data_IF_414842303474
#
_entry.id   IF_414842303474
#
_cell.length_a   1.000
_cell.length_b   1.000
_cell.length_c   1.000
_cell.angle_alpha   90.00
_cell.angle_beta   90.00
_cell.angle_gamma   90.00
#
_symmetry.space_group_name_H-M   'P 1'
#
loop_
_entity.id
_entity.type
_entity.pdbx_description
1 polymer ?
#
# COMPACT_ATOMS: atom_id res chain seq x y z
N UNK A 1 16.84 -23.95 7.60
CA UNK A 1 17.27 -22.98 8.38
C UNK A 1 17.61 -21.67 8.22
N UNK A 2 18.45 -21.69 7.03
CA UNK A 2 19.43 -20.55 6.22
C UNK A 2 18.24 -19.97 5.13
N UNK A 3 17.78 -20.77 4.46
CA UNK A 3 16.44 -20.11 3.93
C UNK A 3 15.71 -19.54 4.18
N UNK A 4 14.87 -19.74 5.58
CA UNK A 4 14.30 -19.23 6.18
C UNK A 4 14.23 -17.56 6.72
N UNK A 5 15.61 -17.76 6.77
CA UNK A 5 16.13 -16.35 6.91
C UNK A 5 16.22 -15.42 6.33
N UNK A 6 16.73 -15.46 4.96
CA UNK A 6 17.08 -15.09 3.83
C UNK A 6 15.84 -14.69 3.38
N UNK A 7 14.75 -15.13 3.28
CA UNK A 7 13.15 -14.78 2.83
C UNK A 7 12.66 -13.91 4.03
N UNK A 8 13.02 -13.99 5.72
CA UNK A 8 12.59 -13.29 6.04
C UNK A 8 13.56 -11.98 5.82
N UNK A 9 14.95 -11.70 5.58
CA UNK A 9 15.65 -10.40 5.06
C UNK A 9 15.07 -9.86 3.72
N UNK A 10 14.55 -10.50 3.08
CA UNK A 10 13.59 -10.58 1.83
C UNK A 10 12.44 -9.34 1.74
N UNK A 11 11.82 -10.24 2.80
CA UNK A 11 10.32 -9.36 3.15
C UNK A 11 10.46 -8.15 4.16
N UNK A 12 11.62 -8.11 5.42
CA UNK A 12 12.31 -6.69 5.51
C UNK A 12 12.43 -5.75 4.21
N UNK A 13 13.38 -5.90 3.74
CA UNK A 13 13.88 -5.07 2.78
C UNK A 13 12.54 -4.45 1.80
N UNK A 14 11.55 -4.96 1.89
CA UNK A 14 10.79 -4.63 0.99
C UNK A 14 10.14 -3.47 1.28
N UNK A 15 9.62 -3.73 2.90
CA UNK A 15 8.80 -2.88 3.90
C UNK A 15 9.48 -1.94 4.10
N UNK A 16 10.88 -1.53 4.05
CA UNK A 16 11.41 -0.18 3.97
C UNK A 16 11.53 0.92 2.86
N UNK A 17 11.58 -0.02 1.73
CA UNK A 17 11.39 0.95 0.52
C UNK A 17 9.89 1.00 0.45
N UNK A 18 8.82 0.23 1.00
CA UNK A 18 7.46 1.27 0.59
C UNK A 18 7.15 2.49 1.74
N UNK A 19 7.82 2.48 2.75
CA UNK A 19 7.93 3.63 3.48
C UNK A 19 8.57 5.44 2.91
N UNK A 20 8.17 5.05 1.33
CA UNK A 20 8.83 6.50 1.39
C UNK A 20 7.08 7.59 0.99
N UNK A 21 7.51 8.41 2.13
CA UNK A 21 6.80 9.70 1.93
C UNK A 21 6.98 10.41 0.84
N UNK A 22 6.06 10.17 0.06
CA UNK A 22 6.39 11.19 -1.08
C UNK A 22 6.24 12.44 -0.58
N UNK A 23 7.20 13.58 -0.94
CA UNK A 23 7.64 14.30 -0.72
C UNK A 23 6.42 15.40 -1.62
N UNK A 24 5.81 16.12 -1.40
CA UNK A 24 5.11 16.86 -2.16
C UNK A 24 6.40 17.37 -3.19
N UNK A 25 6.62 16.72 -4.03
CA UNK A 25 7.27 17.56 -5.30
C UNK A 25 6.31 18.67 -5.62
N UNK A 26 7.17 19.62 -5.95
CA UNK A 26 6.36 20.49 -6.50
C UNK A 26 7.17 20.21 -8.08
N UNK A 27 5.67 19.63 -8.71
CA UNK A 27 5.93 19.06 -10.35
C UNK A 27 5.35 20.48 -10.93
N UNK A 28 5.60 21.05 -10.94
CA UNK A 28 6.18 22.69 -11.84
C UNK A 28 5.69 21.78 -13.15
N UNK A 29 4.02 22.12 -13.45
CA UNK A 29 3.61 21.37 -14.81
C UNK A 29 4.14 21.66 -15.82
N UNK A 30 5.16 21.11 -15.78
CA UNK A 30 5.87 21.63 -17.57
C UNK A 30 4.73 21.36 -18.69
N UNK A 31 3.58 22.01 -19.11
CA UNK A 31 2.91 22.07 -19.99
C UNK A 31 3.00 21.81 -21.08
N UNK A 32 3.28 20.73 -21.43
CA UNK A 32 3.73 20.13 -22.99
C UNK A 32 2.83 20.55 -24.19
N UNK A 33 2.74 21.58 -24.37
CA UNK A 33 2.33 22.22 -25.54
C UNK A 33 1.96 21.20 -26.73
N UNK A 34 2.69 20.34 -26.58
CA UNK A 34 3.00 19.65 -27.94
C UNK A 34 1.94 17.83 -27.88
N UNK A 35 1.35 17.57 -27.20
CA UNK A 35 -0.04 16.52 -27.36
C UNK A 35 -1.02 17.17 -27.54
N UNK A 36 -0.65 16.74 -29.00
CA UNK A 36 -1.93 16.45 -30.54
C UNK A 36 -2.38 15.45 -30.75
N UNK A 37 -2.78 14.60 -29.90
CA UNK A 37 -3.36 13.59 -29.71
C UNK A 37 -4.02 12.93 -28.62
N UNK A 38 -5.32 12.34 -28.64
CA UNK A 38 -5.70 11.03 -27.42
C UNK A 38 -4.66 10.27 -27.72
N UNK A 39 -4.10 9.55 -28.44
CA UNK A 39 -2.70 8.28 -27.90
C UNK A 39 -1.94 8.89 -27.63
N UNK A 40 -1.14 10.08 -27.45
CA UNK A 40 -0.71 10.61 -27.05
C UNK A 40 -0.51 10.88 -25.29
N UNK A 41 -2.05 11.30 -25.19
CA UNK A 41 -2.48 11.82 -23.74
C UNK A 41 -2.42 10.33 -23.29
N UNK A 42 -2.96 9.06 -23.04
CA UNK A 42 -2.49 8.09 -22.90
C UNK A 42 -1.66 7.19 -22.89
N UNK A 43 -0.64 7.62 -23.70
CA UNK A 43 1.10 6.53 -23.74
C UNK A 43 1.88 7.91 -22.48
N UNK A 44 1.86 9.16 -22.43
CA UNK A 44 1.90 10.15 -21.31
C UNK A 44 2.00 9.81 -19.74
N UNK A 45 0.86 8.70 -19.81
CA UNK A 45 0.47 8.78 -18.05
C UNK A 45 1.24 7.94 -17.47
N UNK A 46 1.45 8.42 -16.00
CA UNK A 46 2.05 7.79 -15.16
C UNK A 46 1.27 6.46 -14.69
N UNK A 47 1.83 5.09 -14.32
CA UNK A 47 1.55 4.18 -13.87
C UNK A 47 1.82 4.31 -12.32
N UNK A 48 1.18 3.98 -11.35
CA UNK A 48 1.55 3.84 -10.23
C UNK A 48 1.15 2.36 -9.41
N UNK A 49 1.87 2.00 -8.60
CA UNK A 49 1.56 0.82 -7.77
C UNK A 49 1.89 1.23 -6.23
N UNK A 50 1.65 0.58 -5.48
CA UNK A 50 1.38 0.33 -3.62
C UNK A 50 1.29 -0.72 -3.33
N UNK A 51 2.35 -1.61 -2.92
CA UNK A 51 1.50 -2.35 -1.56
C UNK A 51 1.78 -2.15 0.02
N UNK A 52 1.28 -2.57 0.93
CA UNK A 52 1.18 -2.23 1.87
C UNK A 52 1.15 -3.32 2.97
N UNK A 53 1.95 -4.44 3.82
CA UNK A 53 1.39 -5.15 4.96
C UNK A 53 1.79 -4.56 6.02
N UNK A 54 0.86 -4.81 6.85
CA UNK A 54 0.80 -4.07 8.61
C UNK A 54 0.55 -5.17 9.71
N UNK A 55 1.17 -5.14 10.30
CA UNK A 55 1.03 -5.80 11.67
C UNK A 55 1.13 -5.57 12.80
N UNK A 56 0.39 -5.79 13.95
CA UNK A 56 -0.18 -5.10 14.79
C UNK A 56 -0.33 -6.55 16.03
N UNK A 57 -0.21 -5.75 16.92
CA UNK A 57 -0.12 -6.92 18.15
C UNK A 57 -0.39 -5.93 19.64
N UNK A 58 -0.84 -6.69 19.96
CA UNK A 58 -1.76 -5.80 21.61
C UNK A 58 -1.49 -6.94 22.88
N UNK A 59 -0.63 -6.15 23.57
CA UNK A 59 -0.10 -7.21 24.85
C UNK A 59 -0.77 -7.06 26.03
N UNK A 60 -1.87 -7.34 26.71
CA UNK A 60 -2.73 -7.10 27.53
C UNK A 60 -2.18 -7.41 28.66
N UNK A 61 -2.84 -6.69 29.86
CA UNK A 61 -2.15 -6.98 31.13
C UNK A 61 -2.56 -8.27 32.07
N UNK A 62 -1.75 -9.18 32.91
CA UNK A 62 -1.68 -9.90 33.58
C UNK A 62 -1.90 -10.94 32.67
N UNK A 63 -3.02 -12.02 33.14
CA UNK A 63 -3.23 -13.56 32.45
C UNK A 63 -4.57 -13.45 30.96
N UNK A 64 -4.84 -11.79 31.37
CA UNK A 64 -5.68 -11.58 29.55
C UNK A 64 -5.13 -12.14 28.33
N UNK A 65 -5.78 -12.30 27.57
CA UNK A 65 -5.82 -12.66 26.08
C UNK A 65 -4.65 -11.54 25.43
N UNK A 66 -3.73 -12.07 24.62
CA UNK A 66 -3.25 -11.01 23.81
C UNK A 66 -3.73 -11.21 22.28
N UNK A 67 -3.54 -10.24 21.60
CA UNK A 67 -4.72 -10.00 20.30
C UNK A 67 -3.56 -9.97 18.76
N UNK A 68 -3.58 -9.99 18.22
CA UNK A 68 -2.80 -9.74 17.18
C UNK A 68 -3.12 -9.94 15.38
N UNK A 69 -3.08 -8.71 14.56
CA UNK A 69 -3.40 -9.16 13.41
C UNK A 69 -2.07 -8.92 12.23
N UNK A 70 -2.85 -9.39 10.66
CA UNK A 70 -1.86 -9.04 9.65
C UNK A 70 -2.53 -8.97 8.75
N UNK A 71 -2.78 -7.25 8.26
CA UNK A 71 -3.11 -7.20 7.13
C UNK A 71 -2.17 -7.20 6.00
N UNK A 72 -2.60 -7.41 4.90
CA UNK A 72 -2.00 -7.29 3.26
C UNK A 72 -2.94 -6.15 2.55
N UNK A 73 -1.90 -5.48 1.62
CA UNK A 73 -3.40 -4.97 0.77
C UNK A 73 -1.98 -3.80 -0.50
N UNK A 74 -2.77 -4.45 -1.64
CA UNK A 74 -1.99 -3.11 -2.45
C UNK A 74 -3.07 -2.25 -3.62
N UNK A 75 -2.49 -1.79 -4.19
CA UNK A 75 -2.82 -0.60 -5.18
C UNK A 75 -2.39 -0.17 -6.17
N UNK A 76 -3.06 -0.11 -7.50
CA UNK A 76 -2.30 0.51 -8.92
C UNK A 76 -3.37 1.04 -9.31
N UNK A 77 -2.67 2.40 -9.85
CA UNK A 77 -3.85 3.26 -10.39
C UNK A 77 -2.71 3.95 -11.49
N UNK A 78 -3.46 4.58 -12.35
CA UNK A 78 -2.91 4.81 -13.95
C UNK A 78 -3.76 6.53 -14.18
N UNK A 79 -2.71 7.57 -14.06
CA UNK A 79 -3.00 9.06 -14.44
C UNK A 79 -2.43 9.41 -15.62
N UNK A 80 -3.13 10.23 -16.11
CA UNK A 80 -3.28 10.48 -17.44
C UNK A 80 -2.41 12.02 -17.65
N UNK A 81 -1.85 12.06 -18.96
CA UNK A 81 -1.16 13.48 -19.01
C UNK A 81 -2.47 14.81 -18.94
N UNK A 82 -2.11 16.09 -18.62
CA UNK A 82 -2.80 16.78 -18.74
C UNK A 82 -3.16 17.52 -20.46
N UNK A 83 -4.47 17.43 -20.56
CA UNK A 83 -4.73 17.93 -22.22
C UNK A 83 -5.70 19.24 -22.10
N UNK A 84 -5.50 19.89 -22.25
CA UNK A 84 -6.56 21.45 -22.38
C UNK A 84 -6.47 22.02 -20.85
N UNK A 85 -5.86 21.86 -20.14
CA UNK A 85 -6.72 21.81 -18.52
C UNK A 85 -7.23 20.55 -18.01
N UNK A 86 -7.66 19.56 -18.52
CA UNK A 86 -8.27 18.42 -17.97
C UNK A 86 -7.02 17.18 -17.57
N UNK A 87 -7.46 16.32 -16.93
CA UNK A 87 -6.49 15.26 -16.22
C UNK A 87 -7.72 14.16 -15.57
N UNK A 88 -7.36 13.01 -16.48
CA UNK A 88 -8.18 11.54 -15.54
C UNK A 88 -6.98 10.57 -15.05
N UNK A 89 -8.06 10.03 -13.76
CA UNK A 89 -7.15 9.14 -12.80
C UNK A 89 -8.10 8.29 -12.86
N UNK A 90 -7.84 6.91 -12.56
CA UNK A 90 -8.29 5.73 -11.90
C UNK A 90 -7.43 4.70 -11.62
N UNK A 91 -7.94 4.60 -10.22
CA UNK A 91 -6.90 3.83 -9.24
C UNK A 91 -7.99 2.45 -8.68
N UNK A 92 -7.45 1.37 -8.57
CA UNK A 92 -8.12 0.27 -7.48
C UNK A 92 -7.02 -0.46 -6.50
N UNK A 93 -7.93 -0.86 -5.55
CA UNK A 93 -7.20 -1.37 -4.12
C UNK A 93 -7.96 -2.38 -3.69
N UNK A 94 -7.31 -3.82 -3.24
CA UNK A 94 -7.47 -4.58 -2.54
C UNK A 94 -6.87 -4.45 -1.29
N UNK A 95 -7.29 -4.93 0.15
CA UNK A 95 -7.06 -5.46 1.08
C UNK A 95 -7.65 -6.47 1.63
N UNK A 96 -6.99 -7.12 2.15
CA UNK A 96 -7.21 -8.62 3.00
C UNK A 96 -6.50 -9.11 4.72
N UNK A 97 -7.11 -9.35 5.13
CA UNK A 97 -6.87 -9.85 6.74
C UNK A 97 -6.55 -11.29 6.32
N UNK A 98 -5.42 -11.54 5.81
CA UNK A 98 -4.59 -12.44 6.47
C UNK A 98 -4.05 -13.38 7.38
N UNK A 99 -3.97 -13.03 8.61
CA UNK A 99 -4.33 -13.37 9.65
C UNK A 99 -4.19 -12.74 11.03
N UNK A 100 -5.56 -13.10 11.56
CA UNK A 100 -5.87 -12.60 12.93
C UNK A 100 -6.69 -13.31 14.01
N UNK A 101 -6.08 -12.78 15.11
CA UNK A 101 -6.70 -13.41 16.29
C UNK A 101 -8.49 -13.69 16.14
N UNK A 102 -9.18 -14.27 16.50
CA UNK A 102 -10.37 -14.39 16.66
C UNK A 102 -11.42 -13.66 17.61
N UNK A 103 -11.57 -12.48 17.67
CA UNK A 103 -12.41 -11.30 18.43
C UNK A 103 -13.54 -11.67 19.08
N UNK A 104 -14.32 -13.11 18.78
CA UNK A 104 -15.79 -13.35 18.79
C UNK A 104 -15.61 -14.28 19.99
N UNK A 105 -14.60 -14.94 20.26
CA UNK A 105 -13.93 -15.62 21.03
C UNK A 105 -13.45 -14.70 22.70
N UNK A 106 -14.52 -15.04 23.67
CA UNK A 106 -14.22 -14.47 24.84
C UNK A 106 -13.45 -14.98 25.70
N UNK A 107 -12.12 -13.55 26.15
CA UNK A 107 -11.92 -14.33 27.01
C UNK A 107 -11.90 -15.21 28.20
N UNK A 108 -10.92 -16.55 28.38
CA UNK A 108 -11.19 -16.74 29.62
C UNK A 108 -11.39 -16.34 31.15
N UNK A 109 -10.70 -15.18 31.18
CA UNK A 109 -10.55 -14.36 32.35
C UNK A 109 -11.42 -13.31 32.97
N UNK A 110 -11.93 -13.53 31.74
CA UNK A 110 -13.79 -12.67 32.16
C UNK A 110 -14.85 -13.11 31.73
N UNK A 111 -14.97 -14.59 31.66
CA UNK A 111 -15.90 -15.25 31.42
C UNK A 111 -17.29 -14.81 32.94
#
# INVERSE_FOLDING_TARGET
MKWFLLVMMLVAALQSMAQEHRTERNDTTVVDSSTHSLNQFFKKGKFFAHARSFVMTTINKDDLSDYGAWGLGAGIGYESATFKGFQFAVSGFFINNTLSADLTKRDPQTQ
#
